data_IF_072799539791
#
_entry.id   IF_072799539791
#
_cell.length_a   1.000
_cell.length_b   1.000
_cell.length_c   1.000
_cell.angle_alpha   90.00
_cell.angle_beta   90.00
_cell.angle_gamma   90.00
#
_symmetry.space_group_name_H-M   'P 1'
#
loop_
_entity.id
_entity.type
_entity.pdbx_description
1 polymer ?
#
# COMPACT_ATOMS: atom_id res chain seq x y z
N UNK A 1 -28.51 -0.66 -1.37
CA UNK A 1 -27.55 -0.52 -2.20
C UNK A 1 -26.33 -0.08 -1.49
N UNK A 2 -25.15 -0.62 -0.67
CA UNK A 2 -24.12 -0.10 -0.76
C UNK A 2 -23.44 0.27 -1.48
N UNK A 3 -22.77 1.63 -1.83
CA UNK A 3 -22.69 2.53 -2.75
C UNK A 3 -20.77 1.66 -2.54
N UNK A 4 -20.01 0.53 -3.71
CA UNK A 4 -18.52 0.84 -3.47
C UNK A 4 -17.96 1.97 -3.17
N UNK A 5 -16.83 1.65 -1.98
CA UNK A 5 -15.95 2.76 -1.78
C UNK A 5 -14.99 2.47 -3.28
N UNK A 6 -14.47 3.83 -3.60
CA UNK A 6 -13.10 3.59 -4.64
C UNK A 6 -12.46 4.73 -4.29
N UNK A 7 -10.93 4.18 -4.74
CA UNK A 7 -9.48 4.89 -4.21
C UNK A 7 -8.90 4.59 -5.64
N UNK A 8 -8.98 5.56 -6.67
CA UNK A 8 -8.30 5.90 -7.86
C UNK A 8 -8.88 4.65 -9.17
N UNK A 9 -10.08 4.62 -8.81
CA UNK A 9 -11.01 4.15 -9.51
C UNK A 9 -10.61 2.33 -9.26
N UNK A 10 -10.28 1.73 -8.01
CA UNK A 10 -10.19 0.83 -7.49
C UNK A 10 -11.23 0.72 -6.84
N UNK A 11 -11.87 -0.27 -6.82
CA UNK A 11 -12.73 -1.22 -5.66
C UNK A 11 -12.08 -1.55 -4.37
N UNK A 12 -12.37 -0.64 -3.31
CA UNK A 12 -11.77 -0.97 -1.81
C UNK A 12 -12.46 -2.22 -1.70
N UNK A 13 -11.52 -3.34 -1.02
CA UNK A 13 -11.78 -4.41 0.23
C UNK A 13 -13.28 -4.07 0.87
N UNK A 14 -14.40 -5.03 0.60
CA UNK A 14 -15.35 -4.80 1.90
C UNK A 14 -14.85 -4.82 3.43
N UNK A 15 -14.16 -5.86 3.64
CA UNK A 15 -13.11 -5.99 4.51
C UNK A 15 -12.62 -4.80 5.46
N UNK A 16 -12.18 -3.95 4.51
CA UNK A 16 -11.17 -2.74 4.47
C UNK A 16 -12.68 -1.60 4.75
N UNK A 17 -13.68 -1.56 4.08
CA UNK A 17 -14.37 -0.73 4.39
C UNK A 17 -15.27 -0.92 5.85
N UNK A 18 -15.69 -2.12 5.98
CA UNK A 18 -16.06 -2.28 7.36
C UNK A 18 -15.09 -2.07 8.38
N UNK A 19 -13.93 -2.26 8.80
CA UNK A 19 -13.12 -1.98 8.90
C UNK A 19 -12.90 -0.27 9.23
N UNK A 20 -13.19 0.36 8.64
CA UNK A 20 -13.38 1.80 8.48
C UNK A 20 -14.23 2.72 9.01
N UNK A 21 -15.09 2.16 8.53
CA UNK A 21 -16.62 2.16 9.40
C UNK A 21 -16.95 2.09 10.99
N UNK A 22 -16.08 0.60 11.42
CA UNK A 22 -16.17 0.47 12.64
C UNK A 22 -15.23 1.07 13.19
N UNK A 23 -14.24 2.03 13.00
CA UNK A 23 -13.15 2.52 13.54
C UNK A 23 -12.15 1.43 14.07
N UNK A 24 -12.10 0.20 13.34
CA UNK A 24 -11.21 -0.70 13.37
C UNK A 24 -10.10 -0.60 12.30
N UNK A 25 -9.94 -0.45 11.58
CA UNK A 25 -8.65 0.01 10.51
C UNK A 25 -7.77 1.09 11.69
N UNK A 26 -7.10 0.47 12.10
CA UNK A 26 -6.12 1.89 13.24
C UNK A 26 -4.88 0.87 13.60
N UNK A 27 -3.85 1.70 13.75
CA UNK A 27 -2.52 1.48 13.89
C UNK A 27 -2.48 0.46 15.08
N UNK A 28 -1.80 -1.25 14.59
CA UNK A 28 -1.88 -2.16 15.63
C UNK A 28 -1.04 -2.05 16.61
N UNK A 29 0.02 -1.21 16.70
CA UNK A 29 1.17 -1.42 17.23
C UNK A 29 2.37 -1.49 16.61
N UNK A 30 3.79 -0.87 17.38
CA UNK A 30 4.74 -0.96 16.47
C UNK A 30 5.63 -2.25 16.41
N UNK A 31 5.35 -2.53 17.68
CA UNK A 31 5.72 -4.12 18.06
C UNK A 31 5.01 -5.20 16.98
N UNK A 32 3.95 -5.24 16.66
CA UNK A 32 3.19 -6.13 15.67
C UNK A 32 3.52 -6.03 14.58
N UNK A 33 3.99 -4.75 14.22
CA UNK A 33 4.57 -4.32 12.26
C UNK A 33 5.46 -5.03 12.48
N UNK A 34 6.64 -4.63 13.50
CA UNK A 34 8.29 -5.50 13.28
C UNK A 34 8.17 -6.79 13.59
N UNK A 35 7.15 -7.14 14.23
CA UNK A 35 6.93 -8.94 13.93
C UNK A 35 6.66 -9.41 12.17
N UNK A 36 5.35 -8.82 11.94
CA UNK A 36 4.64 -8.97 10.55
C UNK A 36 6.37 -8.41 9.69
N UNK A 37 6.94 -7.33 9.50
CA UNK A 37 7.80 -6.90 8.79
C UNK A 37 9.07 -6.59 9.14
N UNK A 38 9.85 -7.40 9.68
CA UNK A 38 11.02 -7.22 10.51
C UNK A 38 12.10 -6.17 9.99
N UNK A 39 12.32 -6.12 8.51
CA UNK A 39 12.74 -5.40 8.14
C UNK A 39 12.51 -3.74 7.55
N UNK A 40 10.86 -3.59 7.80
CA UNK A 40 10.88 -2.13 7.57
C UNK A 40 10.62 -1.77 9.26
N UNK A 41 12.05 -0.46 8.60
CA UNK A 41 11.79 0.13 10.49
C UNK A 41 11.73 1.51 10.21
N UNK A 42 10.68 1.99 9.57
CA UNK A 42 9.74 3.27 10.22
C UNK A 42 8.38 3.45 10.60
N UNK A 43 8.26 3.76 11.00
CA UNK A 43 6.76 4.37 11.94
C UNK A 43 5.68 4.14 11.02
N UNK A 44 4.45 3.31 10.73
CA UNK A 44 3.80 3.66 9.90
C UNK A 44 2.46 4.65 10.61
N UNK A 45 1.45 5.02 9.90
CA UNK A 45 -0.19 5.55 10.15
C UNK A 45 -0.75 4.72 9.08
N UNK A 46 -1.74 4.41 10.15
CA UNK A 46 -3.03 3.77 9.11
C UNK A 46 -3.92 4.78 8.03
N UNK A 47 -3.97 4.61 7.17
CA UNK A 47 -5.31 5.38 6.76
C UNK A 47 -6.74 5.34 7.00
N UNK A 48 -7.48 6.46 7.47
CA UNK A 48 -8.26 5.83 8.85
C UNK A 48 -8.80 6.34 7.75
N UNK A 49 -9.09 6.93 6.17
CA UNK A 49 -10.30 7.77 5.44
C UNK A 49 -10.00 7.34 4.34
N UNK A 50 -11.46 7.20 3.87
CA UNK A 50 -11.17 7.69 1.93
C UNK A 50 -10.52 8.34 1.64
N UNK A 51 -10.88 9.98 2.01
CA UNK A 51 -10.36 10.80 1.78
C UNK A 51 -8.72 10.80 1.56
N UNK A 52 -8.29 10.11 2.94
CA UNK A 52 -6.61 10.30 3.21
C UNK A 52 -5.74 9.32 2.15
N UNK A 53 -6.90 8.22 1.98
CA UNK A 53 -6.17 7.11 1.10
C UNK A 53 -6.45 7.77 0.07
N UNK A 54 -7.17 8.42 -1.00
CA UNK A 54 -7.32 8.82 -1.96
C UNK A 54 -5.96 10.05 -2.02
N UNK A 55 -5.82 10.75 -0.82
CA UNK A 55 -5.02 12.25 -1.08
C UNK A 55 -3.67 11.39 -1.27
N UNK A 56 -3.18 10.26 -0.29
CA UNK A 56 -1.81 9.96 -0.33
C UNK A 56 -1.68 8.87 -1.84
N UNK A 57 -2.52 8.26 -2.00
CA UNK A 57 -2.53 7.30 -3.63
C UNK A 57 -2.33 8.29 -4.56
N UNK A 58 -2.26 9.86 -4.47
CA UNK A 58 -1.87 10.58 -5.64
C UNK A 58 -0.54 10.69 -5.69
N UNK A 59 0.43 10.45 -4.82
CA UNK A 59 1.77 10.63 -5.07
C UNK A 59 2.12 9.25 -5.66
N UNK A 60 1.34 8.21 -6.03
CA UNK A 60 2.09 7.31 -6.54
C UNK A 60 1.88 7.61 -8.23
N UNK A 61 0.78 8.52 -8.41
CA UNK A 61 1.19 8.83 -9.72
C UNK A 61 2.19 9.54 -10.18
N UNK A 62 2.14 10.97 -9.40
CA UNK A 62 3.33 11.77 -9.32
C UNK A 62 4.77 11.31 -9.58
N UNK A 63 5.32 9.96 -8.52
CA UNK A 63 6.47 9.67 -8.88
C UNK A 63 6.58 8.48 -9.80
N UNK A 64 5.56 7.86 -10.13
CA UNK A 64 5.99 7.41 -11.62
C UNK A 64 5.81 8.40 -12.85
N UNK A 65 5.68 9.16 -12.88
CA UNK A 65 5.13 10.65 -13.94
C UNK A 65 6.99 11.19 -13.84
N UNK A 66 7.80 10.86 -12.81
CA UNK A 66 8.77 11.38 -12.60
C UNK A 66 9.72 10.50 -13.19
N UNK A 67 10.98 10.24 -14.07
CA UNK A 67 11.76 9.10 -14.40
C UNK A 67 12.61 9.27 -12.95
N UNK A 68 13.34 10.38 -12.77
CA UNK A 68 14.12 10.03 -11.25
C UNK A 68 13.92 9.19 -10.33
N UNK A 69 12.29 9.85 -9.58
CA UNK A 69 11.66 9.00 -8.74
C UNK A 69 11.11 7.89 -9.06
N UNK A 70 10.32 7.46 -10.37
CA UNK A 70 10.10 6.12 -11.24
C UNK A 70 10.94 5.27 -10.56
N UNK A 71 12.36 5.50 -10.82
CA UNK A 71 13.26 4.69 -10.75
C UNK A 71 13.73 4.75 -9.09
N UNK A 72 13.72 5.55 -8.93
CA UNK A 72 14.38 5.80 -7.07
C UNK A 72 13.26 4.96 -6.24
N UNK A 73 11.75 5.43 -6.26
CA UNK A 73 10.61 4.35 -5.65
C UNK A 73 10.41 2.96 -6.32
N UNK A 74 10.80 2.39 -7.58
CA UNK A 74 10.38 0.98 -8.16
C UNK A 74 8.58 1.23 -8.83
N UNK A 75 8.34 2.91 -9.28
CA UNK A 75 6.65 2.95 -9.76
C UNK A 75 6.67 3.11 -10.79
N UNK A 76 5.71 2.44 -10.96
CA UNK A 76 5.59 2.69 -12.89
C UNK A 76 4.23 2.36 -13.21
N UNK A 77 3.40 3.03 -14.47
CA UNK A 77 1.99 2.91 -14.91
C UNK A 77 1.82 1.64 -15.77
N UNK A 78 1.51 0.48 -15.38
CA UNK A 78 1.06 -0.75 -15.75
C UNK A 78 0.53 -0.24 -17.61
N UNK A 79 -0.20 0.58 -17.75
CA UNK A 79 -1.04 0.99 -18.71
C UNK A 79 0.64 1.85 -20.09
N UNK A 80 1.53 1.96 -19.36
CA UNK A 80 2.50 2.23 -20.31
C UNK A 80 4.14 1.28 -20.53
N UNK A 81 3.77 0.50 -20.14
CA UNK A 81 4.89 -0.78 -19.49
C UNK A 81 4.89 -1.22 -20.69
N UNK A 82 5.97 -1.94 -21.55
CA UNK A 82 6.15 -2.76 -22.50
C UNK A 82 5.80 -4.13 -21.74
N UNK A 83 5.83 -5.06 -20.76
CA UNK A 83 5.75 -6.11 -20.14
C UNK A 83 4.96 -5.54 -18.67
N UNK A 84 4.62 -6.55 -18.42
CA UNK A 84 3.48 -7.02 -17.08
C UNK A 84 4.50 -6.54 -15.80
N UNK A 85 4.03 -5.31 -15.01
CA UNK A 85 4.29 -4.92 -13.97
C UNK A 85 4.63 -5.91 -13.11
N UNK A 86 6.07 -6.67 -12.18
CA UNK A 86 6.28 -7.34 -11.34
C UNK A 86 6.63 -6.78 -10.02
N UNK A 87 6.66 -7.45 -9.11
CA UNK A 87 7.74 -6.85 -8.04
C UNK A 87 9.15 -7.37 -8.44
N UNK A 88 9.97 -6.56 -8.03
CA UNK A 88 9.77 -5.35 -6.87
C UNK A 88 9.51 -4.06 -7.67
N UNK A 89 8.75 -4.13 -8.68
CA UNK A 89 8.12 -2.91 -8.93
C UNK A 89 7.20 -2.57 -8.47
N UNK A 90 6.00 -1.36 -8.35
CA UNK A 90 4.77 -1.12 -8.44
C UNK A 90 3.75 -0.57 -9.52
N UNK A 91 2.91 -1.33 -9.87
CA UNK A 91 1.85 -0.39 -10.72
C UNK A 91 1.19 0.18 -9.85
N UNK A 92 1.34 1.62 -10.12
CA UNK A 92 0.97 2.55 -9.80
C UNK A 92 -1.43 2.60 -9.97
N UNK A 93 -1.36 2.05 -11.01
CA UNK A 93 -2.60 2.04 -11.92
C UNK A 93 -3.67 0.91 -10.85
N UNK A 94 -2.46 0.07 -10.22
CA UNK A 94 -3.07 -1.14 -9.44
C UNK A 94 -2.74 -1.30 -7.97
N UNK A 95 -2.54 0.26 -7.22
CA UNK A 95 -2.17 0.16 -6.07
C UNK A 95 -2.70 0.97 -5.28
N UNK A 96 -2.95 1.13 -3.99
CA UNK A 96 -4.06 1.92 -3.27
C UNK A 96 -3.15 1.59 -1.24
N UNK A 97 -2.65 3.20 -1.28
CA UNK A 97 -1.74 3.74 0.13
C UNK A 97 -2.76 3.12 1.16
N UNK A 98 -2.24 1.86 2.35
CA UNK A 98 -3.40 1.98 3.16
C UNK A 98 -3.11 2.26 4.46
N UNK A 99 -1.05 2.67 4.31
CA UNK A 99 -0.44 3.38 5.42
C UNK A 99 -0.23 3.78 4.73
N UNK A 100 1.25 5.20 5.36
CA UNK A 100 2.49 5.65 5.05
C UNK A 100 3.15 5.76 6.02
N UNK A 101 3.96 6.69 6.21
CA UNK A 101 5.39 7.12 7.17
C UNK A 101 4.74 7.95 8.11
N UNK A 102 4.57 7.95 9.33
CA UNK A 102 4.39 8.92 10.46
C UNK A 102 5.10 10.48 10.15
N UNK A 103 6.41 10.48 10.05
CA UNK A 103 7.37 11.05 10.11
C UNK A 103 7.63 11.76 8.22
N UNK A 104 7.00 13.27 8.32
CA UNK A 104 6.87 13.86 6.97
C UNK A 104 8.57 14.02 6.30
N UNK A 105 8.12 13.69 5.03
CA UNK A 105 9.28 14.08 4.19
C UNK A 105 10.45 12.00 3.70
N UNK A 106 9.69 11.47 4.87
CA UNK A 106 10.46 9.54 4.63
C UNK A 106 9.53 8.67 3.88
N UNK A 107 8.94 9.04 2.33
CA UNK A 107 8.29 8.12 1.76
C UNK A 107 8.21 6.89 1.55
N UNK A 108 7.97 6.20 2.84
CA UNK A 108 7.83 4.80 2.63
C UNK A 108 6.35 4.28 3.19
N UNK A 109 5.31 3.38 2.15
CA UNK A 109 4.07 3.26 3.02
C UNK A 109 3.59 1.36 2.49
N UNK A 110 2.58 1.15 2.77
CA UNK A 110 2.04 -0.02 2.54
C UNK A 110 0.60 0.23 1.85
N UNK A 111 0.77 -0.75 0.83
CA UNK A 111 -0.29 -0.45 -0.47
C UNK A 111 -1.23 -1.94 -0.50
N UNK A 112 -2.00 -1.78 -0.67
CA UNK A 112 -3.10 -2.70 -1.62
C UNK A 112 -2.67 -3.06 -2.83
N UNK A 113 -2.23 -4.37 -3.25
CA UNK A 113 -1.71 -4.47 -4.60
C UNK A 113 -2.53 -5.28 -5.74
N UNK A 114 -3.38 -4.84 -6.63
CA UNK A 114 -4.89 -5.36 -7.11
C UNK A 114 -3.93 -6.58 -8.50
N UNK A 115 -2.65 -6.27 -8.32
CA UNK A 115 -2.66 -7.49 -9.86
C UNK A 115 -2.56 -8.95 -9.76
N UNK A 116 -2.44 -9.03 -8.16
CA UNK A 116 -3.17 -10.95 -8.23
C UNK A 116 -4.87 -10.79 -8.20
N UNK A 117 -5.42 -9.72 -7.67
CA UNK A 117 -6.97 -10.47 -7.14
C UNK A 117 -7.70 -8.99 -7.34
N UNK A 118 -8.74 -8.61 -7.29
CA UNK A 118 -9.60 -7.47 -7.21
C UNK A 118 -10.46 -7.18 -6.19
N UNK A 119 -10.88 -8.09 -5.85
CA UNK A 119 -11.61 -8.78 -4.52
C UNK A 119 -10.83 -8.55 -3.20
N UNK A 120 -9.77 -9.19 -3.17
CA UNK A 120 -8.22 -9.80 -1.60
C UNK A 120 -7.22 -9.64 -2.43
N UNK A 121 -7.10 -8.38 -2.49
CA UNK A 121 -5.54 -7.68 -3.25
C UNK A 121 -4.79 -8.27 -2.12
N UNK A 122 -3.29 -8.52 -2.74
CA UNK A 122 -1.84 -8.70 -1.58
C UNK A 122 -1.30 -7.56 -1.20
N UNK A 123 -0.92 -7.07 -0.03
CA UNK A 123 -0.67 -6.41 0.91
C UNK A 123 1.07 -6.64 0.40
N UNK A 124 1.58 -4.78 0.12
CA UNK A 124 3.25 -4.65 -0.32
C UNK A 124 3.51 -3.76 0.61
N UNK A 125 4.83 -3.43 0.95
CA UNK A 125 5.25 -2.60 1.30
C UNK A 125 6.44 -1.90 0.99
N UNK A 126 7.02 -0.81 0.93
CA UNK A 126 8.44 -0.43 0.26
C UNK A 126 9.69 -0.56 1.26
N UNK A 127 10.53 -1.02 0.61
CA UNK A 127 11.93 -0.99 1.53
C UNK A 127 13.08 -0.52 1.19
N UNK A 128 13.05 -0.01 1.85
CA UNK A 128 14.71 1.18 1.32
C UNK A 128 15.73 0.74 2.70
N UNK A 129 15.55 -0.28 3.30
CA UNK A 129 16.53 -1.10 4.43
C UNK A 129 17.74 -1.89 3.58
N UNK A 130 17.03 -2.88 2.87
CA UNK A 130 17.79 -3.76 2.39
C UNK A 130 18.69 -3.01 1.46
N UNK A 131 18.49 -2.25 0.49
CA UNK A 131 18.83 -1.20 -0.14
C UNK A 131 18.92 0.11 -0.36
N UNK A 132 19.70 0.99 0.41
CA UNK A 132 19.15 2.36 0.89
C UNK A 132 19.15 3.42 -0.50
N UNK A 133 19.60 2.72 -2.02
CA UNK A 133 20.00 3.61 -2.95
C UNK A 133 18.23 3.54 -3.79
N UNK A 134 17.63 2.86 -3.35
CA UNK A 134 16.15 2.13 -4.25
C UNK A 134 15.25 1.32 -3.39
N UNK A 135 13.93 1.67 -3.56
CA UNK A 135 13.19 0.89 -3.09
C UNK A 135 12.83 -0.71 -3.67
N UNK A 136 12.84 -1.45 -3.00
CA UNK A 136 12.27 -2.46 -3.21
C UNK A 136 10.51 -2.95 -2.60
N UNK A 137 9.47 -2.84 -3.51
CA UNK A 137 7.84 -3.29 -3.01
C UNK A 137 7.73 -4.73 -3.14
N UNK A 138 7.74 -5.33 -1.68
CA UNK A 138 7.95 -6.65 -1.07
C UNK A 138 6.54 -6.60 -0.87
N UNK A 139 6.20 -8.43 -0.78
CA UNK A 139 4.79 -8.63 -0.19
C UNK A 139 5.11 -9.34 1.41
N UNK A 140 3.86 -8.79 1.94
CA UNK A 140 3.53 -8.16 3.52
C UNK A 140 2.74 -9.56 3.47
N UNK A 141 1.52 -9.33 2.50
CA UNK A 141 0.77 -10.32 3.15
C UNK A 141 0.43 -10.92 1.82
N UNK A 142 0.19 -12.44 1.37
CA UNK A 142 -0.68 -12.79 -0.27
C UNK A 142 -2.26 -12.27 -0.41
N UNK A 143 -2.68 -11.59 1.06
CA UNK A 143 -4.24 -10.87 0.62
C UNK A 143 -4.73 -10.56 1.94
N UNK A 144 -5.40 -9.30 1.37
CA UNK A 144 -5.95 -8.09 2.97
C UNK A 144 -6.80 -8.87 4.20
N UNK A 145 -7.17 -9.91 3.34
CA UNK A 145 -7.96 -10.73 4.92
C UNK A 145 -6.94 -11.60 5.61
N UNK A 146 -5.39 -11.80 5.01
CA UNK A 146 -4.57 -12.68 6.19
C UNK A 146 -3.91 -11.00 6.76
N UNK A 147 -3.96 -10.17 6.01
CA UNK A 147 -3.39 -9.22 6.77
C UNK A 147 -3.99 -8.87 7.74
N UNK A 148 -5.42 -8.41 7.60
CA UNK A 148 -6.15 -8.09 9.15
C UNK A 148 -6.07 -8.92 10.35
N UNK A 149 -6.15 -10.64 9.72
CA UNK A 149 -5.78 -11.87 10.50
C UNK A 149 -4.74 -11.64 11.47
N UNK A 150 -3.47 -11.53 10.73
CA UNK A 150 -2.31 -11.22 11.25
C UNK A 150 -2.06 -9.79 12.33
N UNK A 151 -3.02 -9.04 12.36
CA UNK A 151 -3.22 -7.84 12.76
C UNK A 151 -3.86 -8.00 13.76
N UNK A 152 -4.72 -8.62 14.30
CA UNK A 152 -5.84 -9.00 15.03
C UNK A 152 -6.86 -7.45 14.90
N UNK A 153 -7.36 -7.26 13.96
CA UNK A 153 -8.27 -6.57 13.22
C UNK A 153 -9.98 -6.59 13.15
N UNK A 154 -9.54 -7.97 12.93
CA UNK A 154 -11.20 -8.81 12.56
C UNK A 154 -12.11 -8.48 13.71
#
# INVERSE_FOLDING_TARGET
>A
MESSLHVNGLVLPALLTELLNDGRWRHPGDDVLRDLMPWFRSPLDFLTSIEGMRRESRSLTMFADDPPSSHLFRQTRGSVATASVELPWLDVEKAVLIAVNRILGDDVAMALDYRTDPAEPRVVASDFWTDPRQCSWRAVAPTFSQLVKVLRLA
#
